data_IF_987750468326
#
_entry.id   IF_987750468326
#
_cell.length_a   1.000
_cell.length_b   1.000
_cell.length_c   1.000
_cell.angle_alpha   90.00
_cell.angle_beta   90.00
_cell.angle_gamma   90.00
#
_symmetry.space_group_name_H-M   'P 1'
#
loop_
_entity.id
_entity.type
_entity.pdbx_description
1 polymer ?
#
# COMPACT_ATOMS: atom_id res chain seq x y z
N UNK A 1 38.91 8.62 0.63
CA UNK A 1 39.61 8.25 -0.83
C UNK A 1 40.87 9.67 -1.11
N UNK A 2 40.07 11.02 -0.61
CA UNK A 2 41.10 11.92 -1.23
C UNK A 2 42.85 11.79 -0.37
N UNK A 3 42.68 11.53 1.05
CA UNK A 3 43.52 11.63 1.54
C UNK A 3 44.76 10.23 1.52
N UNK A 4 44.46 9.40 0.54
CA UNK A 4 45.17 8.31 0.77
C UNK A 4 46.74 8.27 -0.74
N UNK A 5 47.82 8.08 0.07
CA UNK A 5 49.10 8.00 -0.74
C UNK A 5 48.85 6.93 -2.55
N UNK A 6 49.29 7.37 -3.60
CA UNK A 6 49.25 6.83 -4.61
C UNK A 6 49.57 5.57 -4.67
N UNK A 7 50.07 4.40 -3.98
CA UNK A 7 50.71 2.99 -3.30
C UNK A 7 49.62 2.37 -2.85
N UNK A 8 49.09 3.17 -2.04
CA UNK A 8 47.65 2.86 -1.46
C UNK A 8 46.33 2.40 -1.94
N UNK A 9 46.25 3.78 -2.81
CA UNK A 9 44.99 4.04 -4.01
C UNK A 9 44.96 2.52 -4.88
N UNK A 10 46.69 2.27 -5.22
CA UNK A 10 46.54 1.04 -6.30
C UNK A 10 46.17 0.06 -5.20
N UNK A 11 46.69 -0.46 -4.02
CA UNK A 11 46.62 -1.22 -3.54
C UNK A 11 45.16 -1.77 -2.98
N UNK A 12 44.37 -0.34 -2.68
CA UNK A 12 42.88 -0.67 -2.28
C UNK A 12 42.04 -0.79 -4.33
N UNK A 13 42.70 -0.53 -4.74
CA UNK A 13 42.35 -0.43 -6.54
C UNK A 13 42.07 -2.32 -6.91
N UNK A 14 43.46 -2.71 -6.55
CA UNK A 14 43.87 -4.32 -6.47
C UNK A 14 42.88 -4.98 -5.35
N UNK A 15 42.17 -4.61 -4.58
CA UNK A 15 41.49 -5.49 -3.62
C UNK A 15 40.81 -5.46 -4.09
N UNK A 16 39.92 -4.17 -3.93
CA UNK A 16 38.56 -3.79 -4.69
C UNK A 16 38.09 -5.00 -6.71
N UNK A 17 39.16 -5.11 -7.47
CA UNK A 17 39.49 -5.95 -8.51
C UNK A 17 39.18 -7.37 -8.09
N UNK A 18 39.90 -7.57 -6.88
CA UNK A 18 39.73 -9.36 -6.66
C UNK A 18 38.95 -9.52 -5.42
N UNK A 19 38.23 -8.90 -4.89
CA UNK A 19 36.92 -9.01 -4.06
C UNK A 19 35.72 -8.81 -5.15
N UNK A 20 36.02 -8.18 -6.16
CA UNK A 20 35.03 -8.09 -7.03
C UNK A 20 35.23 -9.37 -8.19
N UNK A 21 36.42 -10.29 -8.56
CA UNK A 21 36.30 -11.48 -8.99
C UNK A 21 35.77 -12.43 -7.84
N UNK A 22 36.43 -12.57 -7.13
CA UNK A 22 36.30 -13.58 -5.92
C UNK A 22 34.44 -13.81 -5.64
N UNK A 23 33.92 -12.18 -5.56
CA UNK A 23 31.86 -12.50 -5.77
C UNK A 23 31.67 -13.25 -6.71
N UNK A 24 32.16 -13.04 -8.15
CA UNK A 24 31.63 -13.47 -8.86
C UNK A 24 32.01 -14.96 -9.14
N UNK A 25 32.49 -15.36 -8.60
CA UNK A 25 32.63 -16.98 -8.13
C UNK A 25 32.25 -17.35 -6.97
N UNK A 26 31.78 -16.65 -6.14
CA UNK A 26 31.00 -17.53 -5.02
C UNK A 26 29.84 -17.76 -5.53
N UNK A 27 29.38 -19.21 -5.48
CA UNK A 27 28.09 -19.59 -5.51
C UNK A 27 27.08 -18.36 -5.10
N UNK A 28 25.46 -18.30 -5.52
CA UNK A 28 24.76 -17.76 -4.97
C UNK A 28 24.10 -17.92 -3.69
N UNK A 29 23.96 -16.85 -2.67
CA UNK A 29 24.16 -17.21 -1.73
C UNK A 29 23.09 -17.58 -1.12
N UNK A 30 22.98 -18.89 -0.28
CA UNK A 30 21.83 -19.76 -0.01
C UNK A 30 21.13 -18.59 0.41
N UNK A 31 19.28 -18.81 0.10
CA UNK A 31 18.18 -17.78 0.79
C UNK A 31 18.36 -18.43 2.17
N UNK A 32 18.65 -17.56 2.72
CA UNK A 32 18.08 -17.82 4.16
C UNK A 32 17.40 -16.72 4.94
N UNK A 33 16.96 -16.44 6.20
CA UNK A 33 15.56 -16.02 6.97
C UNK A 33 16.47 -15.90 8.44
N UNK A 34 16.45 -14.58 8.67
CA UNK A 34 16.64 -13.84 9.73
C UNK A 34 15.21 -14.23 10.86
N UNK A 35 15.58 -15.52 11.40
CA UNK A 35 14.57 -16.01 12.23
C UNK A 35 15.18 -15.40 13.79
N UNK A 36 14.17 -15.05 14.32
CA UNK A 36 14.16 -14.48 15.60
C UNK A 36 14.14 -15.44 16.52
N UNK A 37 15.29 -16.07 17.47
CA UNK A 37 14.18 -17.36 18.30
C UNK A 37 14.59 -16.74 20.31
N UNK A 38 13.89 -17.13 21.08
CA UNK A 38 13.68 -16.95 21.99
C UNK A 38 15.12 -16.92 22.93
N UNK A 39 15.28 -16.35 24.02
CA UNK A 39 16.81 -16.64 24.52
C UNK A 39 16.69 -18.11 25.26
N UNK A 40 17.59 -18.57 25.58
CA UNK A 40 17.68 -19.83 26.11
C UNK A 40 17.17 -19.80 27.99
N UNK A 41 17.64 -18.82 28.29
CA UNK A 41 16.93 -18.10 30.01
C UNK A 41 15.98 -16.82 29.61
N UNK A 42 14.94 -16.86 29.50
CA UNK A 42 14.34 -15.80 29.47
C UNK A 42 14.01 -15.34 30.71
N UNK A 43 14.66 -13.80 30.62
CA UNK A 43 14.46 -12.72 31.63
C UNK A 43 13.24 -11.71 32.44
N UNK A 44 12.89 -11.58 33.14
CA UNK A 44 11.69 -10.39 33.26
C UNK A 44 12.33 -8.87 33.08
N UNK A 45 11.94 -7.68 32.69
CA UNK A 45 12.65 -6.92 32.66
C UNK A 45 12.06 -5.58 33.61
N UNK A 46 13.23 -5.19 33.82
CA UNK A 46 12.95 -3.70 34.97
C UNK A 46 12.56 -2.83 34.58
N UNK A 47 11.97 -1.91 35.10
CA UNK A 47 11.46 -0.41 35.04
C UNK A 47 12.72 0.54 34.85
N UNK A 48 13.07 0.89 33.45
CA UNK A 48 13.89 2.15 33.40
C UNK A 48 13.31 2.92 33.93
N UNK A 49 13.66 3.88 35.17
CA UNK A 49 13.42 4.89 36.05
C UNK A 49 13.89 6.14 35.11
N UNK A 50 12.70 6.92 34.58
CA UNK A 50 13.08 7.99 33.49
C UNK A 50 13.86 7.80 32.47
N UNK A 51 13.39 6.11 31.86
CA UNK A 51 14.12 5.96 30.38
C UNK A 51 15.59 5.20 30.50
N UNK A 52 16.02 6.10 31.66
CA UNK A 52 17.52 5.30 31.35
C UNK A 52 17.61 3.89 31.90
N UNK A 53 18.69 3.52 31.15
CA UNK A 53 19.05 1.66 31.29
C UNK A 53 19.71 1.19 31.80
N UNK A 54 20.55 1.66 32.99
CA UNK A 54 21.19 2.23 33.70
C UNK A 54 20.56 2.14 35.38
N UNK A 55 19.60 2.88 35.22
CA UNK A 55 18.86 2.97 36.47
C UNK A 55 17.26 2.12 36.57
N UNK A 56 17.54 0.93 36.61
CA UNK A 56 16.56 -0.02 36.78
C UNK A 56 15.48 -0.13 38.29
N UNK A 57 14.61 0.01 38.09
CA UNK A 57 13.70 -0.21 38.85
C UNK A 57 13.07 -1.19 39.22
N UNK A 58 11.59 -1.34 39.94
CA UNK A 58 10.94 -2.90 39.95
C UNK A 58 10.99 -3.53 39.16
N UNK A 59 11.48 -5.04 39.25
CA UNK A 59 10.81 -6.03 38.13
C UNK A 59 9.25 -6.02 37.72
N UNK A 60 9.02 -5.99 36.00
CA UNK A 60 8.11 -6.19 35.74
C UNK A 60 8.12 -7.54 35.63
N UNK A 61 7.19 -8.13 35.83
CA UNK A 61 7.08 -9.73 35.37
C UNK A 61 6.23 -10.01 34.28
N UNK A 62 6.31 -10.91 33.23
CA UNK A 62 6.07 -11.18 32.27
C UNK A 62 4.39 -11.30 32.13
N UNK A 63 3.27 -10.87 31.89
CA UNK A 63 2.02 -11.54 31.93
C UNK A 63 1.01 -10.12 31.13
N UNK A 64 -0.05 -10.48 30.84
CA UNK A 64 -0.76 -9.52 30.14
C UNK A 64 -1.11 -8.47 31.06
N UNK A 65 -1.73 -7.44 30.27
CA UNK A 65 -2.28 -6.33 31.07
C UNK A 65 -2.99 -6.65 32.25
N UNK A 66 -2.34 -5.95 33.79
CA UNK A 66 -2.81 -6.17 35.18
C UNK A 66 -4.23 -6.09 35.06
N UNK A 67 -4.75 -4.72 34.78
CA UNK A 67 -6.36 -3.95 34.40
C UNK A 67 -6.88 -4.92 33.83
N UNK A 68 -6.56 -6.07 32.79
CA UNK A 68 -7.58 -6.64 31.85
C UNK A 68 -7.13 -8.48 32.82
N UNK A 69 -7.03 -8.22 34.05
CA UNK A 69 -6.71 -9.97 34.45
C UNK A 69 -5.35 -10.20 34.86
N UNK A 70 -4.21 -9.57 34.46
CA UNK A 70 -2.91 -9.44 34.66
C UNK A 70 -2.51 -11.34 34.55
N UNK A 71 -2.74 -11.97 33.82
CA UNK A 71 -2.56 -13.69 33.40
C UNK A 71 -0.66 -13.41 33.71
N UNK A 72 0.37 -14.00 34.23
CA UNK A 72 1.43 -14.23 34.18
C UNK A 72 1.69 -15.30 33.38
N UNK A 73 3.08 -15.29 32.30
CA UNK A 73 3.39 -15.64 31.32
C UNK A 73 4.30 -16.62 31.78
N UNK A 74 4.70 -17.45 31.58
CA UNK A 74 5.70 -18.81 31.84
C UNK A 74 6.73 -19.51 30.88
N UNK A 75 6.24 -19.58 29.48
CA UNK A 75 6.38 -20.03 28.15
C UNK A 75 7.65 -19.50 27.69
N UNK A 76 8.90 -19.16 27.66
CA UNK A 76 9.76 -18.75 26.93
C UNK A 76 9.45 -17.19 27.31
N UNK A 77 9.79 -16.12 25.93
CA UNK A 77 9.32 -14.83 26.29
C UNK A 77 8.11 -14.12 26.68
N UNK A 78 7.40 -15.35 26.82
CA UNK A 78 5.83 -15.07 27.12
C UNK A 78 5.28 -13.98 25.70
N UNK A 79 5.66 -13.97 24.25
CA UNK A 79 5.42 -13.27 23.13
C UNK A 79 4.25 -14.37 22.68
N UNK A 80 4.62 -15.93 22.52
CA UNK A 80 3.49 -16.56 21.87
C UNK A 80 2.10 -16.51 22.71
N UNK A 81 2.27 -16.62 24.07
CA UNK A 81 1.32 -16.56 24.92
C UNK A 81 0.40 -15.13 24.95
N UNK A 82 1.34 -14.19 24.81
CA UNK A 82 0.60 -12.76 24.35
C UNK A 82 -0.03 -12.64 22.81
N UNK A 83 0.13 -13.62 22.22
CA UNK A 83 -0.19 -13.51 20.60
C UNK A 83 -1.57 -14.46 20.87
N UNK A 84 -1.41 -15.56 21.56
CA UNK A 84 -2.88 -15.97 21.44
C UNK A 84 -3.64 -15.90 22.24
N UNK A 85 -3.05 -14.74 23.65
CA UNK A 85 -4.47 -14.10 24.49
C UNK A 85 -4.95 -12.75 23.65
N UNK A 86 -4.35 -12.19 22.37
CA UNK A 86 -4.52 -11.30 21.88
C UNK A 86 -5.85 -12.08 20.81
N UNK A 87 -5.09 -12.78 20.06
CA UNK A 87 -5.60 -13.65 18.92
C UNK A 87 -7.22 -14.43 20.19
N UNK A 88 -7.47 -14.64 21.07
CA UNK A 88 -8.25 -15.50 21.49
C UNK A 88 -9.59 -15.03 21.60
N UNK A 89 -10.41 -16.14 21.32
CA UNK A 89 -12.09 -16.00 21.06
C UNK A 89 -12.74 -14.97 22.15
N UNK A 90 -12.11 -15.40 23.37
CA UNK A 90 -12.41 -14.62 24.48
C UNK A 90 -12.75 -12.64 24.65
N UNK A 91 -11.07 -12.58 23.83
CA UNK A 91 -11.13 -10.98 23.27
C UNK A 91 -12.08 -10.50 21.84
N UNK A 92 -13.17 -9.88 22.36
CA UNK A 92 -13.76 -9.59 20.94
C UNK A 92 -13.50 -8.01 20.45
N UNK A 93 -12.06 -7.21 21.00
CA UNK A 93 -11.20 -5.88 20.54
C UNK A 93 -10.69 -6.60 19.38
N UNK A 94 -9.97 -7.72 19.45
CA UNK A 94 -9.45 -8.31 18.13
C UNK A 94 -10.18 -8.35 17.04
N UNK A 95 -11.20 -8.96 16.71
CA UNK A 95 -12.17 -9.74 15.79
C UNK A 95 -13.02 -7.82 15.72
N UNK A 96 -12.90 -6.81 16.30
CA UNK A 96 -13.92 -5.80 16.21
C UNK A 96 -12.88 -4.53 14.96
N UNK A 97 -11.40 -4.65 16.05
CA UNK A 97 -10.05 -4.01 15.01
C UNK A 97 -9.84 -3.99 13.61
N UNK A 98 -10.04 -6.00 13.71
CA UNK A 98 -9.63 -6.22 12.01
C UNK A 98 -10.91 -5.86 11.14
N UNK A 99 -12.27 -6.48 11.84
CA UNK A 99 -12.96 -6.03 11.04
C UNK A 99 -13.39 -4.55 10.46
N UNK A 100 -12.95 -3.63 11.59
CA UNK A 100 -13.28 -2.34 11.59
C UNK A 100 -12.29 -1.86 10.12
N UNK A 101 -10.94 -2.08 10.35
CA UNK A 101 -10.06 -2.23 8.81
C UNK A 101 -10.34 -2.49 7.67
N UNK A 102 -10.52 -4.10 7.58
CA UNK A 102 -11.08 -4.73 6.70
C UNK A 102 -12.12 -3.52 5.99
N UNK A 103 -13.31 -3.19 6.62
CA UNK A 103 -14.00 -2.02 6.06
C UNK A 103 -13.99 -1.08 5.94
N UNK A 104 -12.93 -0.31 6.48
CA UNK A 104 -12.32 0.93 5.97
C UNK A 104 -11.54 0.56 4.80
N UNK A 105 -10.86 -0.34 4.32
CA UNK A 105 -10.14 -0.59 2.99
C UNK A 105 -11.21 -0.35 1.91
N UNK A 106 -12.33 -1.01 1.95
CA UNK A 106 -13.94 -1.07 1.29
C UNK A 106 -14.10 0.24 0.97
N UNK A 107 -14.47 0.78 2.23
CA UNK A 107 -15.75 2.63 2.13
C UNK A 107 -14.58 3.33 2.87
N UNK A 108 -13.32 3.34 2.95
CA UNK A 108 -12.39 4.32 2.50
C UNK A 108 -12.67 4.95 3.91
N UNK A 109 -13.60 4.88 5.15
CA UNK A 109 -13.93 5.22 6.61
C UNK A 109 -13.95 4.26 7.13
N UNK A 110 -13.60 3.82 8.29
CA UNK A 110 -14.09 2.47 9.02
C UNK A 110 -15.30 2.73 9.82
N UNK A 111 -16.17 1.74 10.34
CA UNK A 111 -17.85 1.94 11.29
C UNK A 111 -16.83 3.04 12.44
N UNK A 112 -15.41 2.39 12.84
CA UNK A 112 -15.16 3.58 14.10
C UNK A 112 -13.71 4.35 13.08
N UNK A 113 -14.00 5.60 13.29
CA UNK A 113 -13.12 6.51 12.32
C UNK A 113 -11.80 6.55 13.14
N UNK A 114 -11.44 6.47 14.04
CA UNK A 114 -10.04 6.16 14.84
C UNK A 114 -10.12 4.46 15.06
N UNK A 115 -9.08 4.30 13.68
CA UNK A 115 -8.44 2.43 13.47
C UNK A 115 -7.72 2.04 14.66
N UNK A 116 -6.77 3.18 15.08
CA UNK A 116 -6.03 2.42 16.10
C UNK A 116 -6.33 2.67 17.81
N UNK A 117 -7.24 2.96 18.03
CA UNK A 117 -7.73 3.49 19.10
C UNK A 117 -9.74 3.78 19.42
N UNK A 118 -9.99 2.55 19.85
CA UNK A 118 -11.19 1.59 20.49
C UNK A 118 -11.57 2.30 21.65
N UNK A 119 -10.93 2.70 22.57
CA UNK A 119 -10.71 3.17 23.87
C UNK A 119 -12.03 4.43 23.96
N UNK A 120 -11.79 5.02 25.10
CA UNK A 120 -12.48 6.10 25.84
C UNK A 120 -12.33 7.46 24.57
N UNK A 121 -10.99 7.73 24.41
CA UNK A 121 -10.40 8.80 23.52
C UNK A 121 -10.73 8.53 22.24
N UNK A 122 -11.35 7.20 21.52
CA UNK A 122 -11.30 6.77 20.10
C UNK A 122 -12.73 7.87 19.91
N UNK A 123 -13.60 7.55 18.35
CA UNK A 123 -14.34 8.03 18.06
C UNK A 123 -15.32 6.43 18.71
N UNK A 124 -16.66 7.09 18.57
CA UNK A 124 -17.72 6.07 19.19
C UNK A 124 -18.06 4.77 17.20
N UNK A 125 -18.67 3.50 17.45
CA UNK A 125 -18.81 3.40 15.87
C UNK A 125 -19.93 4.10 15.49
N UNK A 126 -19.98 4.22 14.30
CA UNK A 126 -21.43 4.43 13.89
C UNK A 126 -22.43 3.44 14.03
N UNK A 127 -22.08 2.41 13.53
CA UNK A 127 -23.44 1.21 13.66
C UNK A 127 -22.52 0.04 14.25
N UNK A 128 -22.47 0.07 15.57
CA UNK A 128 -21.98 -0.97 17.26
C UNK A 128 -22.86 -1.94 16.44
N UNK A 129 -23.76 -2.66 16.18
CA UNK A 129 -24.71 -3.94 16.36
C UNK A 129 -23.98 -3.88 14.82
N UNK A 130 -23.36 -3.45 13.79
CA UNK A 130 -23.38 -4.13 12.52
C UNK A 130 -21.91 -4.71 12.54
N UNK A 131 -21.09 -3.84 13.67
CA UNK A 131 -19.56 -4.21 13.88
C UNK A 131 -19.71 -5.48 14.70
N UNK A 132 -20.70 -5.58 15.44
CA UNK A 132 -20.35 -6.67 16.42
C UNK A 132 -21.04 -7.86 15.74
N UNK A 133 -21.92 -7.82 14.74
CA UNK A 133 -22.13 -9.05 13.81
C UNK A 133 -21.33 -9.33 13.18
N UNK A 134 -20.89 -8.45 12.30
CA UNK A 134 -19.24 -8.83 11.64
C UNK A 134 -18.00 -9.55 12.35
N UNK A 135 -17.55 -9.20 13.63
CA UNK A 135 -16.56 -9.26 14.86
C UNK A 135 -17.20 -10.97 14.82
N UNK A 136 -18.88 -11.08 15.13
CA UNK A 136 -18.72 -12.67 15.66
C UNK A 136 -19.24 -13.47 14.53
N UNK A 137 -19.41 -12.62 13.17
CA UNK A 137 -19.13 -13.90 11.88
C UNK A 137 -17.75 -14.07 11.81
N UNK A 138 -16.77 -13.28 11.60
CA UNK A 138 -15.63 -13.47 11.27
C UNK A 138 -14.49 -14.63 12.43
N UNK A 139 -14.95 -14.50 13.86
CA UNK A 139 -14.78 -15.24 14.76
C UNK A 139 -15.31 -16.76 14.25
N UNK A 140 -16.62 -17.23 14.24
CA UNK A 140 -17.29 -18.54 13.58
C UNK A 140 -16.73 -18.69 12.12
N UNK A 141 -16.49 -17.89 11.19
CA UNK A 141 -15.48 -18.29 9.66
C UNK A 141 -14.24 -18.91 9.76
N UNK A 142 -13.44 -18.86 11.27
CA UNK A 142 -12.28 -18.89 11.54
C UNK A 142 -11.46 -17.91 11.48
N UNK A 143 -11.77 -16.77 11.43
CA UNK A 143 -10.94 -15.60 11.22
C UNK A 143 -10.51 -15.41 9.23
N UNK A 144 -11.45 -15.91 8.58
CA UNK A 144 -11.19 -15.57 7.22
C UNK A 144 -11.20 -14.40 6.49
N UNK A 145 -10.53 -13.84 5.88
CA UNK A 145 -10.57 -12.42 6.06
C UNK A 145 -11.19 -12.41 4.50
N UNK A 146 -10.87 -13.37 3.58
CA UNK A 146 -11.78 -13.99 2.33
C UNK A 146 -12.97 -13.83 2.14
N UNK A 147 -13.61 -14.78 3.39
CA UNK A 147 -15.28 -14.78 2.96
C UNK A 147 -15.47 -13.44 4.05
N UNK A 148 -15.04 -13.09 4.97
CA UNK A 148 -15.28 -11.57 5.50
C UNK A 148 -15.72 -10.44 4.39
N UNK A 149 -14.65 -10.59 3.48
CA UNK A 149 -14.65 -9.47 2.14
C UNK A 149 -16.00 -9.94 0.95
N UNK A 150 -16.05 -11.23 0.85
CA UNK A 150 -17.19 -11.57 0.52
C UNK A 150 -18.64 -10.88 0.75
N UNK A 151 -18.42 -11.37 2.07
CA UNK A 151 -19.81 -10.76 2.78
C UNK A 151 -20.02 -9.14 2.44
N UNK A 152 -19.23 -8.28 2.71
CA UNK A 152 -19.21 -7.11 2.78
C UNK A 152 -19.49 -7.25 0.94
N UNK A 153 -18.54 -7.27 -0.06
CA UNK A 153 -19.03 -7.02 -1.27
C UNK A 153 -20.34 -7.79 -1.85
N UNK A 154 -20.59 -8.46 -1.40
CA UNK A 154 -21.56 -8.73 -1.85
C UNK A 154 -23.44 -7.65 -0.85
N UNK A 155 -23.10 -6.77 -0.05
CA UNK A 155 -24.40 -6.31 0.65
C UNK A 155 -24.01 -5.16 -0.16
N UNK A 156 -25.95 -4.57 0.04
CA UNK A 156 -26.50 -3.66 -0.92
C UNK A 156 -25.76 -2.24 -0.53
N UNK A 157 -25.45 -2.21 0.37
CA UNK A 157 -24.78 -0.88 0.55
C UNK A 157 -23.47 -1.05 -0.07
N UNK A 158 -22.52 -2.26 0.04
CA UNK A 158 -21.50 -1.78 -1.47
C UNK A 158 -22.19 -1.49 -2.78
N UNK A 159 -22.99 -2.06 -2.99
CA UNK A 159 -23.67 -2.09 -4.41
C UNK A 159 -24.08 -0.44 -4.94
N UNK A 160 -24.21 0.24 -3.85
CA UNK A 160 -25.06 2.30 -3.63
C UNK A 160 -24.06 2.43 -5.06
N UNK A 161 -24.85 3.71 -5.20
CA UNK A 161 -24.40 4.75 -6.05
C UNK A 161 -23.70 5.47 -5.77
N UNK A 162 -22.79 6.26 -6.26
CA UNK A 162 -22.18 7.58 -6.02
C UNK A 162 -22.86 9.00 -6.09
N UNK A 163 -23.99 8.49 -6.69
CA UNK A 163 -24.92 9.96 -6.91
C UNK A 163 -25.50 10.70 -5.74
N UNK A 164 -25.07 12.09 -6.03
CA UNK A 164 -25.79 12.63 -5.01
C UNK A 164 -27.16 12.98 -4.70
N UNK A 165 -27.63 13.00 -3.55
CA UNK A 165 -29.31 13.52 -3.61
C UNK A 165 -28.79 14.94 -2.26
N UNK A 166 -29.34 15.91 -2.62
CA UNK A 166 -29.51 17.23 -1.82
C UNK A 166 -30.07 16.73 -0.63
N UNK A 167 -31.29 16.23 -0.48
CA UNK A 167 -31.98 15.75 0.87
C UNK A 167 -30.72 15.06 1.58
N UNK A 168 -30.12 13.91 1.72
CA UNK A 168 -29.80 13.30 1.86
C UNK A 168 -28.33 13.90 2.39
N UNK A 169 -27.60 14.77 1.51
CA UNK A 169 -26.70 15.15 1.97
C UNK A 169 -26.49 16.69 3.03
N UNK A 170 -27.98 17.00 3.31
CA UNK A 170 -28.63 18.22 4.02
C UNK A 170 -28.25 17.44 5.68
N UNK A 171 -28.83 16.44 5.60
CA UNK A 171 -28.76 15.74 6.95
C UNK A 171 -27.78 14.69 6.64
N UNK A 172 -27.15 14.09 6.47
CA UNK A 172 -25.78 13.92 6.34
C UNK A 172 -24.44 13.91 5.82
N UNK A 173 -23.85 15.19 5.28
CA UNK A 173 -22.98 15.73 4.59
C UNK A 173 -21.67 14.88 4.57
N UNK A 174 -21.11 14.20 5.65
CA UNK A 174 -20.02 13.28 5.76
C UNK A 174 -20.21 11.93 5.38
N UNK A 175 -21.93 11.60 5.21
CA UNK A 175 -21.83 9.77 4.77
C UNK A 175 -21.57 8.79 5.83
N UNK A 176 -22.07 9.29 7.28
CA UNK A 176 -21.85 8.21 8.33
C UNK A 176 -22.76 7.30 8.06
N UNK A 177 -23.62 7.52 7.55
CA UNK A 177 -25.01 6.45 7.31
C UNK A 177 -24.79 5.97 6.04
N UNK A 178 -23.76 6.29 5.15
CA UNK A 178 -23.65 5.57 3.92
C UNK A 178 -24.61 5.76 2.93
N UNK A 179 -25.69 6.61 2.91
CA UNK A 179 -26.41 6.51 1.91
C UNK A 179 -26.09 6.38 0.70
N UNK A 180 -24.44 6.68 0.27
CA UNK A 180 -23.77 6.56 -0.94
C UNK A 180 -22.81 6.25 -0.76
N UNK A 181 -22.42 5.29 -2.03
CA UNK A 181 -20.77 4.89 -2.25
C UNK A 181 -19.56 6.12 -2.05
N UNK A 182 -18.73 5.38 -0.97
CA UNK A 182 -17.54 6.44 -1.32
C UNK A 182 -16.26 6.31 -1.83
N UNK A 183 -16.46 6.42 -3.26
CA UNK A 183 -15.76 5.64 -4.58
C UNK A 183 -14.89 6.90 -5.42
N UNK A 184 -13.95 7.85 -4.37
CA UNK A 184 -13.14 8.79 -4.76
C UNK A 184 -11.95 9.01 -4.02
N UNK A 185 -11.84 7.11 -3.53
CA UNK A 185 -9.94 6.48 -2.75
C UNK A 185 -9.31 6.83 -3.76
N UNK A 186 -8.11 7.71 -3.53
CA UNK A 186 -6.77 7.56 -4.51
C UNK A 186 -6.21 6.36 -4.43
N UNK A 187 -5.64 5.90 -5.61
CA UNK A 187 -5.05 4.59 -5.50
C UNK A 187 -3.83 5.10 -4.23
N UNK A 188 -3.10 3.83 -3.65
CA UNK A 188 -1.98 3.56 -2.78
C UNK A 188 -1.14 3.79 -3.90
N UNK A 189 0.76 4.45 -3.50
CA UNK A 189 1.64 4.34 -4.61
C UNK A 189 1.75 3.31 -4.77
N UNK A 190 1.37 1.62 -4.21
CA UNK A 190 2.07 0.40 -4.61
C UNK A 190 1.20 0.17 -5.86
N UNK A 191 -0.37 0.07 -5.52
CA UNK A 191 -1.66 0.01 -6.86
C UNK A 191 -1.41 1.25 -7.79
N UNK A 192 -1.18 2.33 -7.97
CA UNK A 192 -1.13 3.30 -8.49
C UNK A 192 0.30 2.58 -9.67
N UNK A 193 1.86 2.70 -9.19
CA UNK A 193 2.59 1.92 -9.80
C UNK A 193 2.45 0.56 -10.80
N UNK A 194 1.43 -0.04 -10.07
CA UNK A 194 1.12 -1.65 -10.36
C UNK A 194 0.37 -1.37 -11.70
N UNK A 195 -0.65 -0.67 -11.58
CA UNK A 195 -1.60 -0.39 -12.56
C UNK A 195 -0.97 0.40 -13.82
N UNK A 196 -0.36 1.32 -13.77
CA UNK A 196 0.88 1.86 -14.64
C UNK A 196 1.53 0.80 -15.63
N UNK A 197 1.80 -0.36 -14.70
CA UNK A 197 2.27 -1.36 -15.23
C UNK A 197 1.94 -2.27 -15.65
N UNK A 198 0.39 -2.37 -15.64
CA UNK A 198 -0.52 -3.07 -15.82
C UNK A 198 -1.34 -3.39 -17.22
N UNK A 199 -1.81 -2.00 -17.23
CA UNK A 199 -2.36 -1.36 -18.45
C UNK A 199 -1.05 -1.41 -19.85
N UNK A 200 0.33 -0.94 -19.04
CA UNK A 200 1.72 -1.02 -20.35
C UNK A 200 1.76 -2.93 -20.98
N UNK A 201 1.02 -3.42 -19.99
CA UNK A 201 0.92 -4.70 -20.60
C UNK A 201 2.44 -5.01 -19.76
N UNK A 202 3.41 -4.13 -19.30
CA UNK A 202 4.75 -4.75 -18.96
C UNK A 202 4.79 -5.46 -17.32
N UNK A 203 3.75 -5.66 -16.75
CA UNK A 203 3.51 -6.08 -15.52
C UNK A 203 3.79 -7.64 -15.39
N UNK A 204 5.32 -7.49 -14.31
CA UNK A 204 5.90 -9.09 -14.15
C UNK A 204 5.21 -8.82 -12.50
N UNK A 205 4.53 -10.59 -12.93
CA UNK A 205 3.55 -11.36 -11.79
C UNK A 205 4.46 -12.83 -11.06
N UNK A 206 5.39 -12.56 -11.51
CA UNK A 206 6.31 -13.83 -10.73
C UNK A 206 6.27 -13.29 -9.10
N UNK A 207 6.25 -14.56 -8.79
CA UNK A 207 5.83 -14.38 -7.39
C UNK A 207 7.60 -14.53 -6.35
N UNK A 208 7.57 -13.88 -5.83
CA UNK A 208 8.95 -14.80 -4.43
C UNK A 208 10.48 -14.18 -5.07
N UNK A 209 11.35 -14.48 -4.62
CA UNK A 209 12.52 -13.74 -5.22
C UNK A 209 13.04 -12.33 -4.37
N UNK A 210 14.43 -11.70 -4.63
CA UNK A 210 14.91 -10.95 -3.67
C UNK A 210 14.26 -9.32 -4.38
N UNK A 211 14.15 -8.68 -3.32
CA UNK A 211 13.48 -7.63 -3.52
C UNK A 211 14.30 -6.54 -4.49
N UNK A 212 13.97 -5.44 -5.22
CA UNK A 212 14.82 -4.74 -5.94
C UNK A 212 14.35 -3.26 -5.79
N UNK A 213 15.17 -2.51 -5.92
CA UNK A 213 14.80 -0.65 -6.32
C UNK A 213 13.68 -0.54 -7.49
N UNK A 214 13.29 0.51 -7.27
CA UNK A 214 11.83 0.84 -8.42
C UNK A 214 12.28 1.86 -9.14
N UNK A 215 13.26 1.46 -9.38
CA UNK A 215 13.78 1.82 -10.71
C UNK A 215 12.81 2.33 -12.39
N UNK A 216 13.21 2.27 -12.72
CA UNK A 216 12.89 2.10 -14.45
C UNK A 216 12.46 1.02 -15.00
N UNK A 217 13.56 -0.03 -15.04
CA UNK A 217 13.65 -1.21 -15.31
C UNK A 217 12.80 -2.24 -14.45
N UNK A 218 12.64 -1.98 -13.18
CA UNK A 218 11.73 -2.95 -12.50
C UNK A 218 10.60 -2.39 -13.05
N UNK A 219 9.88 -3.99 -13.54
CA UNK A 219 8.77 -4.35 -13.93
C UNK A 219 7.63 -5.34 -13.19
N UNK A 220 8.26 -5.64 -11.92
CA UNK A 220 7.58 -7.00 -10.89
C UNK A 220 6.45 -5.82 -9.98
N UNK A 221 5.54 -6.36 -9.16
CA UNK A 221 4.96 -6.12 -8.55
C UNK A 221 5.94 -5.24 -7.15
N UNK A 222 4.91 -3.75 -6.89
CA UNK A 222 5.56 -2.83 -6.18
C UNK A 222 5.61 -3.80 -4.49
N UNK A 223 5.09 -4.74 -4.33
CA UNK A 223 5.57 -5.28 -2.98
C UNK A 223 6.69 -5.98 -3.24
N UNK A 224 7.21 -6.19 -4.32
CA UNK A 224 9.15 -7.14 -4.24
C UNK A 224 9.64 -5.59 -4.45
N UNK A 225 9.18 -4.31 -4.45
CA UNK A 225 10.09 -3.01 -4.12
C UNK A 225 11.24 -3.36 -3.15
N UNK A 226 12.53 -2.65 -3.27
CA UNK A 226 12.81 -2.38 -1.63
C UNK A 226 12.44 -1.26 -1.06
N UNK A 227 12.05 -1.64 0.07
CA UNK A 227 11.96 -0.50 0.84
C UNK A 227 12.81 0.01 2.24
N UNK A 228 13.54 1.00 1.83
CA UNK A 228 14.78 1.43 3.24
C UNK A 228 14.41 2.10 4.59
N UNK A 229 14.61 1.39 5.51
CA UNK A 229 14.22 2.49 6.85
C UNK A 229 14.70 3.43 6.66
N UNK A 230 16.11 4.13 6.15
CA UNK A 230 16.70 5.15 6.09
C UNK A 230 16.45 6.14 5.17
N UNK A 231 16.23 5.11 3.60
CA UNK A 231 16.24 6.53 2.51
C UNK A 231 14.76 5.66 1.70
N UNK A 232 13.81 6.25 1.92
CA UNK A 232 12.87 5.48 1.26
C UNK A 232 12.44 5.79 -0.58
N UNK A 233 12.27 4.98 -1.52
CA UNK A 233 12.13 5.28 -2.76
C UNK A 233 11.17 6.64 -3.23
N UNK A 234 12.31 7.70 -3.56
CA UNK A 234 10.90 9.03 -4.33
C UNK A 234 9.94 8.89 -4.57
N UNK A 235 9.13 7.83 -5.16
CA UNK A 235 7.96 7.53 -5.75
C UNK A 235 6.98 7.37 -4.63
N UNK A 236 7.66 6.15 -3.82
CA UNK A 236 6.84 6.18 -2.32
C UNK A 236 6.74 7.32 -1.48
N UNK A 237 7.50 7.86 -1.36
CA UNK A 237 7.64 9.16 -0.52
C UNK A 237 6.48 10.13 -0.82
N UNK A 238 6.61 10.18 -2.62
CA UNK A 238 5.93 11.28 -3.37
C UNK A 238 4.22 11.30 -2.81
N UNK A 239 3.58 9.60 -3.05
CA UNK A 239 2.39 9.22 -3.37
C UNK A 239 2.42 8.61 -1.70
N UNK A 240 2.77 9.17 -0.38
CA UNK A 240 2.56 8.93 0.84
C UNK A 240 2.38 7.59 1.24
N UNK A 241 3.43 6.75 1.04
CA UNK A 241 3.87 5.52 1.34
C UNK A 241 4.40 6.04 2.68
N UNK A 242 3.41 4.95 3.87
CA UNK A 242 3.94 5.06 5.36
C UNK A 242 5.41 5.53 5.83
N UNK A 243 6.00 5.86 6.81
CA UNK A 243 7.19 5.72 6.97
C UNK A 243 7.70 4.64 7.62
N UNK A 244 8.33 3.73 7.31
CA UNK A 244 8.86 2.53 7.71
C UNK A 244 8.87 2.21 8.97
N UNK A 245 9.33 3.63 9.85
CA UNK A 245 9.73 3.29 11.32
C UNK A 245 8.42 3.68 12.53
N UNK A 246 7.94 3.95 11.63
CA UNK A 246 6.40 4.45 12.56
C UNK A 246 5.02 3.68 12.31
N UNK A 247 3.90 3.60 13.25
CA UNK A 247 2.96 3.22 12.88
C UNK A 247 2.13 3.95 12.59
N UNK A 248 1.56 3.26 11.36
CA UNK A 248 0.16 4.12 10.39
C UNK A 248 -0.99 3.33 10.99
N UNK A 249 -2.16 4.09 11.26
CA UNK A 249 -3.37 3.25 11.31
C UNK A 249 -4.04 3.50 10.09
N UNK A 250 -4.01 4.76 9.18
CA UNK A 250 -4.52 5.15 8.10
C UNK A 250 -3.34 6.10 7.18
N UNK A 251 -3.62 6.10 5.83
CA UNK A 251 -2.55 6.99 4.76
C UNK A 251 -3.22 8.15 4.92
N UNK A 252 -2.03 8.97 5.12
CA UNK A 252 -2.75 10.18 4.42
C UNK A 252 -2.33 10.88 3.24
N UNK A 253 -3.35 11.05 2.67
CA UNK A 253 -3.85 11.23 1.36
C UNK A 253 -3.22 12.79 0.75
N UNK A 254 -2.37 12.96 0.34
CA UNK A 254 -1.92 14.51 -0.53
C UNK A 254 -2.07 14.25 -1.48
N UNK A 255 -2.56 15.77 -2.32
CA UNK A 255 -2.91 15.86 -3.51
C UNK A 255 -2.11 17.27 -3.71
N UNK A 256 -0.75 17.37 -4.47
CA UNK A 256 -0.07 18.01 -4.63
C UNK A 256 0.37 18.19 -6.03
N UNK A 257 0.64 19.33 -6.35
CA UNK A 257 0.96 19.71 -7.95
C UNK A 257 2.43 18.66 -8.36
N UNK A 258 3.16 18.53 -7.48
CA UNK A 258 4.55 17.41 -7.58
C UNK A 258 4.16 15.84 -7.92
N UNK A 259 2.71 15.57 -7.73
CA UNK A 259 2.25 14.32 -8.14
C UNK A 259 2.26 14.61 -9.35
N UNK A 260 1.62 15.32 -9.57
CA UNK A 260 0.75 16.06 -11.36
C UNK A 260 2.24 15.60 -12.32
N UNK A 261 2.90 16.72 -11.81
CA UNK A 261 4.33 16.85 -12.44
C UNK A 261 5.04 15.60 -12.75
N UNK A 262 5.09 14.54 -11.51
CA UNK A 262 5.65 12.89 -12.01
C UNK A 262 5.20 12.44 -13.07
N UNK A 263 3.85 12.73 -12.69
CA UNK A 263 3.28 12.12 -14.66
C UNK A 263 3.37 12.46 -15.93
N UNK A 264 4.01 13.98 -15.81
CA UNK A 264 4.23 14.62 -16.86
C UNK A 264 5.87 14.21 -17.37
N UNK A 265 6.60 14.37 -16.20
CA UNK A 265 7.94 14.60 -16.29
C UNK A 265 8.64 13.09 -15.98
N UNK A 266 8.73 12.01 -15.21
CA UNK A 266 8.89 10.59 -14.92
C UNK A 266 9.03 9.81 -15.63
N UNK A 267 10.50 9.42 -16.64
CA UNK A 267 10.85 8.73 -17.48
C UNK A 267 9.89 6.87 -17.06
N UNK A 268 9.73 6.64 -15.76
CA UNK A 268 8.66 5.30 -16.02
C UNK A 268 7.43 5.66 -16.70
N UNK A 269 7.00 7.00 -16.00
CA UNK A 269 5.58 6.72 -16.31
C UNK A 269 5.31 7.18 -18.21
N UNK A 270 6.01 8.16 -18.53
CA UNK A 270 6.87 7.89 -20.32
C UNK A 270 6.67 6.90 -20.83
N UNK A 271 7.79 5.97 -20.06
CA UNK A 271 8.07 4.34 -20.69
C UNK A 271 6.65 3.38 -20.58
N UNK A 272 5.87 3.32 -20.05
CA UNK A 272 4.32 3.06 -19.64
C UNK A 272 3.88 3.59 -20.63
N UNK A 273 3.62 4.62 -20.64
CA UNK A 273 3.38 5.37 -22.16
C UNK A 273 2.85 4.91 -23.35
N UNK A 274 4.40 5.13 -23.93
CA UNK A 274 4.64 4.79 -24.85
C UNK A 274 4.70 3.31 -25.07
N UNK A 275 4.71 2.48 -24.27
CA UNK A 275 4.35 0.70 -24.04
C UNK A 275 2.67 0.98 -24.74
N UNK A 276 2.07 1.77 -23.58
CA UNK A 276 0.59 1.51 -24.02
C UNK A 276 -0.14 2.09 -25.59
N UNK A 277 1.27 3.23 -25.78
CA UNK A 277 0.54 3.45 -27.50
C UNK A 277 0.80 2.42 -28.08
N UNK A 278 2.04 2.02 -28.03
CA UNK A 278 2.76 1.20 -29.20
C UNK A 278 1.89 -0.24 -29.14
N UNK A 279 0.82 -0.59 -27.88
CA UNK A 279 -0.17 -1.77 -28.20
C UNK A 279 -1.16 -0.96 -29.03
N UNK A 280 -2.02 0.12 -28.95
CA UNK A 280 -3.29 0.51 -30.26
C UNK A 280 -2.21 0.53 -31.43
N UNK A 281 -1.09 1.43 -31.10
CA UNK A 281 -0.84 1.42 -32.75
C UNK A 281 -0.47 0.16 -33.45
N UNK A 282 -0.13 -0.96 -32.99
CA UNK A 282 -0.79 -2.27 -33.67
C UNK A 282 -1.41 -2.42 -33.98
N UNK A 283 -2.51 -2.14 -33.07
CA UNK A 283 -3.70 -2.25 -33.71
C UNK A 283 -3.88 -2.00 -35.35
N UNK A 284 -4.16 -2.61 -36.24
CA UNK A 284 -4.62 -1.61 -37.34
C UNK A 284 -6.44 -1.36 -37.28
N UNK A 285 -6.65 -0.54 -36.71
CA UNK A 285 -7.76 -0.24 -36.10
C UNK A 285 -8.10 1.72 -36.77
N UNK A 286 -9.24 1.75 -37.03
CA UNK A 286 -9.31 3.39 -37.00
C UNK A 286 -9.24 4.39 -36.03
N UNK A 287 -8.44 5.36 -36.13
CA UNK A 287 -8.51 6.22 -34.94
C UNK A 287 -9.53 6.09 -33.67
N UNK A 288 -10.59 6.73 -33.51
CA UNK A 288 -11.85 6.62 -32.96
C UNK A 288 -11.84 4.70 -32.15
N UNK A 289 -11.39 4.13 -32.55
CA UNK A 289 -11.33 2.61 -32.07
C UNK A 289 -10.57 2.58 -31.29
N UNK A 290 -9.24 3.23 -32.11
CA UNK A 290 -8.07 3.42 -30.69
C UNK A 290 -8.11 4.43 -29.40
N UNK A 291 -8.94 5.39 -29.46
CA UNK A 291 -9.12 6.46 -28.44
C UNK A 291 -10.20 5.42 -27.66
N UNK A 292 -11.16 4.35 -28.22
CA UNK A 292 -11.95 3.88 -27.27
C UNK A 292 -11.21 2.66 -26.66
N UNK A 293 -9.79 2.52 -27.53
CA UNK A 293 -9.52 1.12 -26.65
C UNK A 293 -8.19 1.80 -25.23
N UNK A 294 -7.88 3.27 -25.77
CA UNK A 294 -7.04 3.44 -24.43
C UNK A 294 -7.76 3.78 -23.32
N UNK A 295 -8.83 4.57 -23.26
CA UNK A 295 -9.98 4.34 -22.52
C UNK A 295 -10.38 3.37 -21.79
N UNK A 296 -10.73 2.37 -22.27
CA UNK A 296 -10.56 0.92 -21.82
C UNK A 296 -9.86 0.04 -20.89
N UNK A 297 -8.55 0.49 -21.72
CA UNK A 297 -7.18 0.02 -21.05
C UNK A 297 -7.10 1.23 -19.94
N UNK A 298 -6.60 2.34 -19.93
CA UNK A 298 -6.30 3.02 -19.07
C UNK A 298 -7.39 3.25 -17.96
N UNK A 299 -8.80 3.66 -18.21
CA UNK A 299 -10.00 4.13 -17.55
C UNK A 299 -10.52 2.62 -17.19
N UNK A 300 -10.85 1.90 -18.18
CA UNK A 300 -11.63 0.71 -18.01
C UNK A 300 -13.24 0.90 -18.33
N UNK A 301 -13.04 2.10 -18.99
CA UNK A 301 -14.72 2.60 -19.10
C UNK A 301 -14.27 2.67 -20.72
N UNK A 302 -15.62 2.82 -21.50
CA UNK A 302 -15.59 3.68 -22.90
C UNK A 302 -15.82 5.35 -22.75
N UNK A 303 -15.28 5.87 -23.49
CA UNK A 303 -15.34 7.30 -23.53
C UNK A 303 -16.39 7.34 -24.20
N UNK A 304 -17.51 9.03 -23.59
CA UNK A 304 -18.33 9.62 -24.29
C UNK A 304 -17.73 10.30 -25.59
N UNK A 305 -18.72 10.46 -26.23
CA UNK A 305 -18.98 11.24 -27.87
C UNK A 305 -18.10 12.55 -28.08
N UNK A 306 -17.69 13.37 -26.63
CA UNK A 306 -16.78 14.73 -26.46
C UNK A 306 -15.86 14.40 -26.47
N UNK A 307 -15.36 12.85 -25.63
CA UNK A 307 -14.05 12.40 -25.23
C UNK A 307 -13.29 11.61 -26.82
N UNK A 308 -13.81 11.91 -27.38
CA UNK A 308 -13.60 10.90 -28.35
C UNK A 308 -13.23 12.16 -29.36
N UNK A 309 -13.95 13.47 -29.36
CA UNK A 309 -13.63 14.35 -30.05
C UNK A 309 -12.28 15.38 -29.21
N UNK A 310 -12.31 15.46 -28.29
CA UNK A 310 -10.97 15.85 -27.41
C UNK A 310 -9.52 14.88 -28.05
N UNK A 311 -9.88 13.46 -27.96
CA UNK A 311 -9.01 12.88 -27.96
C UNK A 311 -8.26 13.36 -29.79
N UNK A 312 -9.51 13.34 -30.82
CA UNK A 312 -8.65 13.40 -32.22
C UNK A 312 -8.52 14.67 -31.95
N UNK A 313 -8.78 15.86 -31.71
CA UNK A 313 -8.15 17.35 -31.11
C UNK A 313 -7.28 17.25 -30.40
N UNK A 314 -6.57 16.34 -29.80
CA UNK A 314 -5.26 16.04 -29.15
C UNK A 314 -4.25 15.80 -30.38
N UNK A 315 -4.62 14.57 -30.81
CA UNK A 315 -4.03 14.27 -31.77
C UNK A 315 -3.48 14.44 -33.11
N UNK A 316 -4.51 15.58 -33.28
CA UNK A 316 -4.10 16.30 -34.83
C UNK A 316 -3.15 17.91 -34.48
N UNK A 317 -3.63 18.26 -32.90
CA UNK A 317 -2.32 19.21 -32.40
C UNK A 317 -0.96 18.93 -32.25
N UNK A 318 -0.75 17.86 -31.65
CA UNK A 318 0.13 17.22 -31.28
C UNK A 318 1.52 16.97 -32.25
N UNK A 319 2.46 17.54 -32.18
CA UNK A 319 3.68 17.15 -33.43
C UNK A 319 4.09 15.73 -33.62
N UNK A 320 3.74 15.07 -34.78
CA UNK A 320 4.58 13.84 -35.12
C UNK A 320 6.24 13.99 -34.88
N UNK A 321 7.03 13.21 -34.48
CA UNK A 321 6.47 11.58 -33.49
C UNK A 321 6.21 11.23 -32.38
N UNK A 322 4.82 10.82 -31.97
CA UNK A 322 4.59 10.85 -30.52
C UNK A 322 3.31 10.69 -30.16
N UNK A 323 2.56 11.51 -30.81
CA UNK A 323 1.14 11.89 -30.22
C UNK A 323 0.47 11.41 -29.82
N UNK A 324 0.25 9.50 -30.17
CA UNK A 324 -0.28 8.64 -28.83
C UNK A 324 0.46 8.37 -27.79
N UNK A 325 1.76 8.51 -27.49
CA UNK A 325 2.48 8.50 -26.60
C UNK A 325 1.92 9.70 -25.51
N UNK A 326 2.19 10.70 -26.10
CA UNK A 326 1.64 11.84 -25.63
C UNK A 326 0.23 11.88 -24.76
N UNK A 327 -0.68 11.23 -25.78
CA UNK A 327 -1.93 11.28 -24.84
C UNK A 327 -2.40 9.97 -24.64
N UNK A 328 -1.43 8.76 -23.90
CA UNK A 328 -1.25 7.96 -23.32
C UNK A 328 -1.30 8.65 -22.09
N UNK A 329 0.11 9.51 -22.37
CA UNK A 329 0.66 9.89 -20.98
C UNK A 329 -0.37 11.05 -20.05
N UNK A 330 -1.27 11.67 -21.12
CA UNK A 330 -1.99 12.61 -20.46
C UNK A 330 -3.36 12.05 -19.94
N UNK A 331 -3.46 10.88 -20.15
CA UNK A 331 -4.79 9.85 -19.88
C UNK A 331 -4.42 9.01 -18.87
N UNK A 332 -3.21 8.78 -18.39
CA UNK A 332 -2.49 8.48 -17.37
C UNK A 332 -1.93 9.16 -16.04
N UNK A 333 -1.87 10.40 -16.53
CA UNK A 333 -2.07 11.48 -15.53
C UNK A 333 -3.06 12.41 -15.57
N UNK A 334 -4.65 11.80 -15.81
CA UNK A 334 -5.72 12.18 -15.40
C UNK A 334 -5.96 11.95 -13.78
N UNK A 335 -7.07 12.42 -13.26
CA UNK A 335 -7.55 12.42 -12.02
C UNK A 335 -8.19 10.93 -11.82
N UNK A 336 -8.74 10.65 -12.63
CA UNK A 336 -9.75 9.38 -13.11
C UNK A 336 -8.80 7.71 -12.61
N UNK A 337 -7.64 8.32 -13.64
CA UNK A 337 -6.89 6.92 -13.59
C UNK A 337 -6.12 6.84 -12.30
N UNK A 338 -5.76 7.58 -11.54
CA UNK A 338 -5.40 7.70 -9.80
C UNK A 338 -6.29 7.67 -9.11
N UNK A 339 -7.77 7.62 -9.09
CA UNK A 339 -8.78 7.32 -8.51
C UNK A 339 -9.30 5.83 -8.57
N UNK A 340 -10.21 5.13 -7.35
CA UNK A 340 -11.09 3.90 -7.42
C UNK A 340 -12.50 4.31 -7.60
N UNK A 341 -13.18 3.85 -8.86
CA UNK A 341 -14.05 4.33 -8.52
C UNK A 341 -15.63 3.28 -8.82
#
# INVERSE_FOLDING_TARGET
EPYLGAEWKEHLARMRAEAAALSKTLPPQYPFLHALKDAAQPANARVAIRGDAQNLGEEAPRGFLQILGGRPFSRGSGRLELAEAIASPANPLTARVMVNRIWQWHFGEGIVRSPGNFGQLGERPTHPELLDYLAARFLEQGWSIKKLQREILLSSTYALSTGHDPANHARDPENKLLWRANLRQRLDAEALRDSLLAVSGRLDRTMGGPAAPLDENNRRRTVYGYVGRTTLDPMLALFDFPNPNNTSERRTVTVGPMQRLYFMNNAFVAAQANALAGQVERRQAAEPARIRELYRAALGRFPDEREIGWGREFLRSASAPGAWAQYAQALLGSAEFSTIH
#
